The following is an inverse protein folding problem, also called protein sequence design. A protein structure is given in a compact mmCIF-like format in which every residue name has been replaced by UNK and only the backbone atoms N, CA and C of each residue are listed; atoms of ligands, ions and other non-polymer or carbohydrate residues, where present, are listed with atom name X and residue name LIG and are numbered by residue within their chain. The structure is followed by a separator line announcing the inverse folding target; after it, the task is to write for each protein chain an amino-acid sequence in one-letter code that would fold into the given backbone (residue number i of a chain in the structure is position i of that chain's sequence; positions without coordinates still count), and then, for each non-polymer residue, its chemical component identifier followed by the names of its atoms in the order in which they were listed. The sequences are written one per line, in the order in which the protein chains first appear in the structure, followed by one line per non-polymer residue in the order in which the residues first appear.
data_IF_299873944344
#
_entry.id   IF_299873944344
#
_cell.length_a   1.000
_cell.length_b   1.000
_cell.length_c   1.000
_cell.angle_alpha   90.00
_cell.angle_beta   90.00
_cell.angle_gamma   90.00
#
_symmetry.space_group_name_H-M   'P 1'
#
loop_
_entity.id
_entity.type
_entity.pdbx_description
1 polymer ?
#
# COMPACT_ATOMS: atom_id res chain seq x y z
N UNK A 1 40.66 17.31 19.81
CA UNK A 1 39.39 17.04 21.01
C UNK A 1 37.94 18.45 20.45
N UNK A 2 38.29 18.94 19.71
CA UNK A 2 37.51 19.83 19.01
C UNK A 2 36.27 19.28 18.14
N UNK A 3 37.27 18.68 16.94
CA UNK A 3 36.58 17.79 15.99
C UNK A 3 35.80 16.73 16.13
N UNK A 4 35.98 15.82 17.76
CA UNK A 4 34.95 14.94 18.02
C UNK A 4 33.68 15.71 18.45
N UNK A 5 33.91 16.79 19.06
CA UNK A 5 33.00 17.64 19.40
C UNK A 5 31.34 18.27 18.64
N UNK A 6 32.52 18.45 17.88
CA UNK A 6 31.53 18.97 16.38
C UNK A 6 30.72 17.85 15.58
N UNK A 7 31.98 16.89 15.45
CA UNK A 7 30.95 15.32 14.83
C UNK A 7 29.60 14.74 15.63
N UNK A 8 29.74 15.15 16.98
CA UNK A 8 28.53 14.54 17.77
C UNK A 8 27.60 15.78 17.91
N UNK A 9 27.67 16.82 17.50
CA UNK A 9 26.79 17.48 17.90
C UNK A 9 26.59 17.80 16.40
N UNK A 10 26.65 17.51 15.45
CA UNK A 10 25.89 17.25 13.91
C UNK A 10 25.04 16.11 13.56
N UNK A 11 25.59 14.86 14.62
CA UNK A 11 24.93 13.80 14.79
C UNK A 11 23.41 14.04 15.46
N UNK A 12 23.47 15.11 16.25
CA UNK A 12 22.58 15.58 17.31
C UNK A 12 21.26 16.27 16.64
N UNK A 13 21.28 16.95 15.64
CA UNK A 13 20.37 18.11 14.80
C UNK A 13 19.30 17.37 14.18
N UNK A 14 18.17 17.74 14.47
CA UNK A 14 16.97 17.51 13.97
C UNK A 14 16.71 17.81 11.84
N UNK A 15 17.14 16.96 11.01
CA UNK A 15 16.46 16.94 9.91
C UNK A 15 15.96 18.20 9.76
N UNK A 16 15.73 19.49 9.01
CA UNK A 16 15.91 20.57 8.50
C UNK A 16 14.48 20.46 7.79
N UNK A 17 13.17 21.10 8.07
CA UNK A 17 11.85 20.91 7.82
C UNK A 17 11.70 20.31 6.37
N UNK A 18 12.54 21.88 5.57
CA UNK A 18 12.48 21.31 3.98
C UNK A 18 13.25 19.68 3.43
N UNK A 19 13.79 19.10 4.39
CA UNK A 19 14.47 17.99 4.22
C UNK A 19 13.18 16.68 4.35
N UNK A 20 12.77 16.92 5.58
CA UNK A 20 11.82 16.66 5.91
C UNK A 20 10.06 16.52 5.15
N UNK A 21 9.86 17.74 4.68
CA UNK A 21 8.77 17.60 3.91
C UNK A 21 9.18 17.12 2.24
N UNK A 22 10.39 17.30 1.69
CA UNK A 22 11.20 16.56 0.54
C UNK A 22 10.90 14.75 1.13
N UNK A 23 11.14 14.24 1.87
CA UNK A 23 11.01 12.96 2.38
C UNK A 23 9.53 12.19 2.41
N UNK A 24 8.70 13.39 2.98
CA UNK A 24 6.89 13.13 2.89
C UNK A 24 6.68 13.05 1.63
N UNK A 25 6.89 14.55 1.22
CA UNK A 25 6.57 14.17 -0.51
C UNK A 25 7.25 13.62 -1.62
N UNK A 26 8.11 12.97 -1.24
CA UNK A 26 9.06 11.76 -1.94
C UNK A 26 8.18 10.51 -1.81
N UNK A 27 7.93 10.37 -0.60
CA UNK A 27 7.27 8.56 -0.76
C UNK A 27 6.13 8.52 -0.17
N UNK A 28 5.47 9.52 -0.51
CA UNK A 28 3.67 10.09 -1.25
C UNK A 28 3.23 9.88 -2.11
N UNK A 29 4.21 10.88 -3.40
CA UNK A 29 3.90 10.14 -4.90
C UNK A 29 4.70 9.01 -5.49
N UNK A 30 6.21 8.77 -4.81
CA UNK A 30 6.00 7.02 -4.92
C UNK A 30 5.01 6.47 -4.89
N UNK A 31 4.53 6.14 -3.22
CA UNK A 31 3.27 5.06 -3.38
C UNK A 31 1.77 5.70 -4.42
N UNK A 32 1.65 6.55 -4.33
CA UNK A 32 0.55 7.50 -5.11
C UNK A 32 0.86 6.78 -6.53
N UNK A 33 1.75 6.32 -7.43
CA UNK A 33 1.99 5.49 -8.56
C UNK A 33 1.33 4.24 -8.64
N UNK A 34 1.31 3.42 -7.49
CA UNK A 34 0.34 2.81 -7.31
C UNK A 34 -1.08 2.62 -7.74
N UNK A 35 -1.69 3.65 -7.26
CA UNK A 35 -2.99 3.77 -7.60
C UNK A 35 -3.29 5.13 -8.54
N UNK A 36 -2.61 5.48 -8.98
CA UNK A 36 -3.31 6.36 -10.25
C UNK A 36 -4.07 5.75 -11.37
N UNK A 37 -3.54 4.38 -11.60
CA UNK A 37 -4.20 4.03 -12.34
C UNK A 37 -5.76 3.14 -12.34
N UNK A 38 -6.79 3.34 -10.90
CA UNK A 38 -7.58 2.84 -10.50
C UNK A 38 -8.80 3.58 -10.91
N UNK A 39 -9.03 4.59 -11.19
CA UNK A 39 -10.01 5.38 -11.42
C UNK A 39 -10.29 5.70 -12.84
N UNK A 40 -9.00 5.60 -13.66
CA UNK A 40 -9.23 5.80 -15.25
C UNK A 40 -9.41 4.16 -15.95
N UNK A 41 -9.19 3.65 -15.10
CA UNK A 41 -9.39 1.99 -15.97
C UNK A 41 -10.73 1.98 -16.91
N UNK A 42 -11.89 2.59 -16.29
CA UNK A 42 -12.98 2.90 -17.48
C UNK A 42 -12.60 3.63 -18.86
N UNK A 43 -12.38 4.39 -18.58
CA UNK A 43 -11.93 5.12 -19.90
C UNK A 43 -10.53 5.05 -20.98
N UNK A 44 -9.64 4.34 -19.92
CA UNK A 44 -8.05 3.58 -20.61
C UNK A 44 -8.32 2.53 -21.85
N UNK A 45 -9.54 1.53 -21.52
CA UNK A 45 -9.60 0.64 -22.45
C UNK A 45 -10.07 1.04 -23.45
N UNK A 46 -11.05 1.96 -23.53
CA UNK A 46 -11.75 2.30 -24.94
C UNK A 46 -10.44 3.02 -25.74
N UNK A 47 -9.58 4.15 -25.37
CA UNK A 47 -8.94 4.85 -25.36
C UNK A 47 -7.58 3.95 -26.71
N UNK A 48 -6.83 2.76 -25.78
CA UNK A 48 -5.75 2.09 -26.34
C UNK A 48 -6.29 0.88 -27.26
N UNK A 49 -7.85 0.40 -27.04
CA UNK A 49 -8.76 -0.70 -27.62
C UNK A 49 -8.08 -1.99 -26.91
N UNK A 50 -8.62 -2.00 -25.73
CA UNK A 50 -8.24 -3.15 -25.02
C UNK A 50 -9.59 -3.68 -24.20
N UNK A 51 -9.56 -4.93 -24.03
CA UNK A 51 -10.67 -5.47 -23.26
C UNK A 51 -10.50 -5.13 -21.55
N UNK A 52 -11.78 -4.52 -20.82
CA UNK A 52 -12.09 -4.46 -19.97
C UNK A 52 -11.30 -5.36 -18.72
N UNK A 53 -11.15 -6.64 -19.20
CA UNK A 53 -10.08 -7.97 -18.25
C UNK A 53 -8.69 -7.51 -18.37
N UNK A 54 -8.34 -6.76 -19.83
CA UNK A 54 -6.61 -6.41 -20.09
C UNK A 54 -6.06 -5.64 -19.54
N UNK A 55 -7.42 -4.52 -19.56
CA UNK A 55 -7.01 -2.95 -18.36
C UNK A 55 -6.91 -3.39 -16.90
N UNK A 56 -7.62 -4.21 -16.33
CA UNK A 56 -7.60 -5.26 -14.86
C UNK A 56 -6.13 -5.29 -14.40
N UNK A 57 -5.35 -5.87 -15.42
CA UNK A 57 -4.00 -6.46 -15.12
C UNK A 57 -2.99 -5.19 -15.03
N UNK A 58 -3.25 -4.05 -15.52
CA UNK A 58 -2.61 -2.73 -14.84
C UNK A 58 -2.04 -2.60 -13.56
N UNK A 59 -3.24 -2.15 -13.03
CA UNK A 59 -3.53 -2.61 -11.29
C UNK A 59 -2.55 -3.74 -10.73
N UNK A 60 -3.00 -5.12 -10.93
CA UNK A 60 -2.49 -6.09 -10.50
C UNK A 60 -0.74 -6.03 -11.25
N UNK A 61 -0.27 -6.18 -12.01
CA UNK A 61 1.21 -6.13 -12.49
C UNK A 61 1.57 -4.64 -11.43
N UNK A 62 0.91 -3.44 -11.47
CA UNK A 62 1.96 -2.82 -10.19
C UNK A 62 2.02 -3.22 -8.84
N UNK A 63 0.46 -3.68 -8.54
CA UNK A 63 0.73 -4.45 -6.88
C UNK A 63 1.63 -5.71 -6.91
N UNK A 64 1.92 -6.56 -7.58
CA UNK A 64 3.02 -7.38 -7.93
C UNK A 64 4.25 -7.03 -7.74
N UNK A 65 4.53 -6.16 -8.94
CA UNK A 65 5.85 -5.45 -8.86
C UNK A 65 6.16 -4.48 -7.65
N UNK A 66 5.37 -4.39 -6.88
CA UNK A 66 5.10 -3.52 -5.54
C UNK A 66 5.95 -4.90 -4.08
N UNK A 67 5.24 -6.21 -4.42
CA UNK A 67 5.24 -6.81 -3.85
C UNK A 67 6.73 -7.64 -4.01
N UNK A 68 7.19 -8.11 -5.35
CA UNK A 68 8.37 -7.95 -5.56
C UNK A 68 9.70 -7.09 -4.58
N UNK A 69 9.62 -5.27 -5.29
CA UNK A 69 9.92 -4.79 -5.05
C UNK A 69 10.25 -5.05 -3.80
N UNK A 70 9.45 -5.07 -2.72
CA UNK A 70 9.52 -5.25 -1.37
C UNK A 70 10.66 -6.55 -1.02
N UNK A 71 9.75 -7.25 -1.59
CA UNK A 71 10.99 -8.85 -1.28
C UNK A 71 12.38 -8.60 -1.21
N UNK A 72 12.65 -8.47 -3.15
CA UNK A 72 14.06 -8.03 -3.23
C UNK A 72 14.46 -7.28 -3.06
N UNK A 73 13.91 -6.30 -3.09
CA UNK A 73 14.71 -4.83 -2.76
C UNK A 73 14.90 -4.03 -1.50
N UNK A 74 14.01 -4.44 -1.16
CA UNK A 74 13.86 -3.27 0.15
C UNK A 74 15.86 -3.95 0.95
N UNK A 75 15.79 -5.56 1.14
CA UNK A 75 16.84 -5.53 1.87
C UNK A 75 17.98 -4.85 1.55
N UNK A 76 18.01 -4.70 0.03
CA UNK A 76 19.36 -4.13 -0.21
C UNK A 76 19.42 -2.85 0.63
N UNK A 77 18.91 -2.07 1.06
CA UNK A 77 18.66 -0.84 1.68
C UNK A 77 19.43 -0.63 3.13
N UNK A 78 19.51 -1.90 3.34
CA UNK A 78 20.60 -2.38 4.90
C UNK A 78 22.34 -2.65 4.40
N UNK A 79 22.38 -2.82 2.47
CA UNK A 79 23.68 -3.40 2.63
C UNK A 79 24.02 -2.42 1.54
N UNK A 80 23.70 -1.72 0.85
CA UNK A 80 24.35 -0.22 0.39
C UNK A 80 23.63 1.27 0.58
N UNK A 81 24.59 2.14 0.17
CA UNK A 81 23.72 3.25 0.41
C UNK A 81 22.42 3.90 0.26
N UNK A 82 21.80 3.89 1.11
CA UNK A 82 20.32 4.16 1.00
C UNK A 82 19.77 5.12 -0.37
N UNK A 83 20.45 6.20 -0.17
CA UNK A 83 19.95 7.44 -1.56
C UNK A 83 20.51 7.29 -2.39
N UNK A 84 21.54 6.00 -2.70
CA UNK A 84 21.87 5.58 -3.94
C UNK A 84 20.37 5.01 -4.33
N UNK A 85 20.17 3.89 -3.46
CA UNK A 85 19.47 3.10 -3.78
C UNK A 85 17.78 3.90 -4.44
N UNK A 86 17.24 4.90 -3.13
CA UNK A 86 16.37 6.01 -3.61
C UNK A 86 16.04 6.85 -4.94
N UNK A 87 17.65 7.11 -5.55
CA UNK A 87 18.08 7.69 -6.23
C UNK A 87 17.65 6.94 -7.91
N UNK A 88 17.80 5.72 -7.71
CA UNK A 88 18.13 4.77 -8.99
C UNK A 88 16.86 4.40 -9.03
N UNK A 89 15.90 4.08 -8.12
CA UNK A 89 14.44 3.68 -8.15
C UNK A 89 13.76 5.24 -8.37
N UNK A 90 14.02 6.11 -8.10
CA UNK A 90 12.96 7.60 -8.73
C UNK A 90 13.95 7.54 -9.42
N UNK A 91 14.60 7.59 -10.25
CA UNK A 91 14.56 7.61 -12.07
C UNK A 91 14.14 5.77 -12.54
N UNK A 92 14.18 4.89 -12.46
CA UNK A 92 13.75 3.83 -13.19
C UNK A 92 12.03 3.88 -12.74
N UNK A 93 11.29 4.61 -11.62
CA UNK A 93 10.12 5.09 -11.61
C UNK A 93 9.44 6.00 -12.76
N UNK A 94 10.39 7.02 -12.45
CA UNK A 94 10.54 8.64 -13.52
C UNK A 94 10.02 7.58 -15.29
N UNK A 95 10.93 7.21 -15.51
CA UNK A 95 11.06 6.03 -16.63
C UNK A 95 10.12 5.41 -17.29
N UNK A 96 9.65 4.29 -16.21
CA UNK A 96 8.31 3.50 -15.92
C UNK A 96 6.93 4.49 -16.37
N UNK A 97 7.10 5.50 -15.62
CA UNK A 97 6.04 6.21 -15.40
C UNK A 97 5.87 6.79 -17.43
N UNK A 98 6.78 7.87 -17.52
CA UNK A 98 6.94 7.95 -18.89
C UNK A 98 6.87 7.20 -20.00
N UNK A 99 7.14 5.51 -19.97
CA UNK A 99 6.70 4.36 -20.34
C UNK A 99 5.21 4.29 -20.94
N UNK A 100 4.65 4.38 -19.67
CA UNK A 100 3.54 4.57 -19.06
C UNK A 100 2.41 5.45 -19.65
N UNK A 101 3.02 6.52 -19.94
CA UNK A 101 1.92 7.83 -20.60
C UNK A 101 2.28 7.69 -22.07
N UNK A 102 3.22 7.24 -22.65
CA UNK A 102 3.56 7.40 -24.01
C UNK A 102 3.41 5.96 -24.56
N UNK A 103 2.35 4.82 -23.98
CA UNK A 103 2.06 3.42 -24.49
C UNK A 103 1.34 3.45 -25.37
N UNK A 104 1.63 2.96 -26.61
CA UNK A 104 0.93 2.68 -28.06
C UNK A 104 -0.21 1.98 -27.63
N UNK A 105 -0.35 0.88 -26.35
CA UNK A 105 -0.76 -0.26 -26.19
C UNK A 105 -0.76 -1.17 -25.19
N UNK A 106 -1.78 -1.94 -24.62
CA UNK A 106 -1.67 -2.52 -23.67
C UNK A 106 -0.70 -3.19 -22.99
N UNK A 107 0.26 -3.73 -24.03
CA UNK A 107 1.30 -4.20 -23.43
C UNK A 107 2.27 -3.81 -23.20
N UNK A 108 2.94 -2.21 -23.96
CA UNK A 108 4.15 -1.50 -23.34
C UNK A 108 2.92 -1.17 -21.63
N UNK A 109 2.19 -0.70 -21.44
CA UNK A 109 1.65 -0.49 -20.36
C UNK A 109 1.40 -1.45 -19.45
N UNK A 110 1.26 -2.95 -19.35
CA UNK A 110 1.63 -3.88 -18.30
C UNK A 110 2.79 -3.93 -17.78
N UNK A 111 3.70 -3.93 -19.06
CA UNK A 111 5.59 -3.70 -18.44
C UNK A 111 5.86 -2.64 -18.00
N UNK A 112 5.18 -1.28 -18.29
CA UNK A 112 5.62 0.03 -17.54
C UNK A 112 4.82 -0.42 -16.39
N UNK A 113 3.66 -0.91 -16.19
CA UNK A 113 2.92 -0.66 -14.54
C UNK A 113 3.72 -1.91 -13.79
N UNK A 114 4.55 -2.87 -13.92
CA UNK A 114 5.19 -3.95 -13.18
C UNK A 114 6.57 -3.07 -12.85
N UNK A 115 6.63 -2.43 -13.82
CA UNK A 115 8.56 -1.56 -13.44
C UNK A 115 7.84 -0.53 -12.12
N UNK A 116 6.86 0.31 -12.63
CA UNK A 116 6.13 0.98 -11.54
C UNK A 116 6.31 0.69 -10.58
N UNK A 117 5.68 -0.66 -10.14
CA UNK A 117 4.79 -1.23 -8.72
C UNK A 117 6.35 -1.59 -8.33
N UNK A 118 7.80 -2.14 -9.16
CA UNK A 118 8.76 -2.28 -8.49
C UNK A 118 9.64 -1.21 -7.68
N UNK A 119 9.57 -0.30 -8.27
CA UNK A 119 10.51 1.40 -8.10
C UNK A 119 9.92 2.10 -7.32
N UNK A 120 8.43 2.48 -7.10
CA UNK A 120 7.59 2.50 -6.14
C UNK A 120 7.85 2.26 -4.56
N UNK A 121 8.67 1.35 -4.75
CA UNK A 121 9.25 0.66 -3.48
C UNK A 121 10.23 1.57 -2.91
N UNK A 122 10.97 2.43 -3.88
CA UNK A 122 11.67 3.62 -3.08
C UNK A 122 10.84 4.31 -1.70
N UNK A 123 9.53 4.41 -1.24
CA UNK A 123 8.60 5.34 -0.37
C UNK A 123 9.04 4.07 1.03
N UNK A 124 9.40 2.59 0.77
CA UNK A 124 9.86 1.91 1.39
C UNK A 124 11.38 2.25 2.33
N UNK A 125 12.73 2.74 1.41
CA UNK A 125 13.71 3.13 1.53
C UNK A 125 13.64 4.51 2.41
N UNK A 126 12.66 5.30 1.76
CA UNK A 126 12.85 6.63 2.53
C UNK A 126 12.08 7.00 3.89
N UNK A 127 11.30 5.84 4.49
CA UNK A 127 10.55 6.13 6.06
C UNK A 127 11.88 5.25 6.81
N UNK A 128 12.45 4.52 6.46
CA UNK A 128 13.66 4.18 7.44
C UNK A 128 15.22 4.92 7.24
N UNK A 129 15.21 5.86 6.13
CA UNK A 129 15.76 6.65 5.74
C UNK A 129 15.86 7.84 7.10
N UNK A 130 14.17 8.42 6.90
CA UNK A 130 14.16 9.78 8.01
C UNK A 130 14.34 9.07 9.32
N UNK A 131 14.08 7.71 9.71
CA UNK A 131 14.37 7.39 11.51
C UNK A 131 15.98 7.40 11.27
N UNK A 132 16.39 6.92 10.59
CA UNK A 132 17.85 6.85 10.50
C UNK A 132 18.46 8.55 10.61
N UNK A 133 17.98 9.57 9.97
CA UNK A 133 18.95 10.82 10.49
C UNK A 133 17.98 11.53 11.32
N UNK A 134 16.96 10.86 12.00
CA UNK A 134 16.32 12.05 13.50
C UNK A 134 17.08 11.49 14.57
N UNK A 135 17.43 12.30 15.38
CA UNK A 135 17.57 11.89 16.53
C UNK A 135 16.56 11.28 17.57
N UNK A 136 16.74 10.72 18.36
CA UNK A 136 16.14 9.82 19.35
C UNK A 136 14.83 10.53 19.56
N UNK A 137 14.87 11.62 20.35
CA UNK A 137 13.89 12.44 21.08
C UNK A 137 13.28 12.85 20.02
N UNK A 138 13.00 13.07 18.69
CA UNK A 138 12.36 13.46 17.41
C UNK A 138 11.97 12.48 16.61
N UNK A 139 12.85 11.04 16.47
CA UNK A 139 12.37 10.00 15.63
C UNK A 139 10.71 10.20 15.44
N UNK A 140 10.35 10.11 16.58
CA UNK A 140 8.49 9.54 16.22
C UNK A 140 8.09 10.64 15.25
N UNK A 141 8.39 12.08 16.00
CA UNK A 141 7.43 13.24 15.22
C UNK A 141 8.12 13.27 13.41
N UNK A 142 9.52 12.73 13.20
CA UNK A 142 9.94 13.25 11.79
C UNK A 142 9.48 12.07 10.69
N UNK A 143 9.68 10.36 11.52
CA UNK A 143 8.98 9.59 10.71
C UNK A 143 7.31 9.41 10.69
N UNK A 144 6.34 10.02 11.98
CA UNK A 144 5.27 10.39 11.46
C UNK A 144 4.82 10.95 10.80
N UNK A 145 5.72 12.71 10.04
CA UNK A 145 5.27 13.22 9.33
C UNK A 145 5.49 12.69 7.82
N UNK A 146 6.32 12.11 8.06
CA UNK A 146 7.06 10.89 6.34
C UNK A 146 5.70 10.17 6.55
N UNK A 147 5.52 9.37 7.36
CA UNK A 147 4.29 8.51 7.01
C UNK A 147 2.69 9.09 6.75
N UNK A 148 2.68 10.49 7.53
CA UNK A 148 1.56 11.32 7.33
C UNK A 148 1.41 11.77 5.29
N UNK A 149 2.60 12.02 5.10
CA UNK A 149 2.71 12.29 3.19
C UNK A 149 2.69 11.17 2.37
N UNK A 150 2.77 10.28 3.23
CA UNK A 150 2.69 8.80 1.95
C UNK A 150 1.49 8.39 2.52
N UNK A 151 0.39 8.75 3.62
CA UNK A 151 -1.27 7.96 3.36
C UNK A 151 -1.24 9.44 2.88
N UNK A 152 -1.47 10.91 2.56
CA UNK A 152 -1.82 11.71 1.72
C UNK A 152 -1.32 11.44 0.06
N UNK A 153 -0.67 10.88 0.13
CA UNK A 153 -0.05 10.38 -1.37
C UNK A 153 -1.30 8.52 -1.58
N UNK A 154 -1.56 7.89 -1.17
CA UNK A 154 -2.43 7.19 -0.88
C UNK A 154 -3.67 7.55 -1.48
N UNK A 155 -4.39 8.80 -0.46
CA UNK A 155 -5.20 8.78 -0.42
C UNK A 155 -5.95 9.96 -1.25
N UNK A 156 -5.06 11.10 -2.07
CA UNK A 156 -5.45 11.80 -2.77
C UNK A 156 -5.10 11.64 -4.07
N UNK A 157 -4.42 10.37 -4.39
CA UNK A 157 -3.59 9.97 -5.64
C UNK A 157 -4.86 9.48 -6.58
N UNK A 158 -5.85 8.77 -6.01
CA UNK A 158 -7.20 8.60 -6.63
C UNK A 158 -8.33 9.71 -7.20
N UNK A 159 -8.03 10.45 -6.27
CA UNK A 159 -8.87 12.06 -6.61
C UNK A 159 -8.27 12.60 -7.77
N UNK A 160 -7.05 12.96 -7.28
CA UNK A 160 -5.78 13.53 -8.95
C UNK A 160 -5.70 12.58 -9.47
N UNK A 161 -5.53 11.57 -9.88
CA UNK A 161 -5.71 10.98 -10.82
C UNK A 161 -7.16 10.97 -11.79
N UNK A 162 -8.39 10.41 -11.14
CA UNK A 162 -9.26 10.88 -11.37
C UNK A 162 -9.69 11.99 -12.38
N UNK A 163 -9.57 13.04 -11.61
CA UNK A 163 -9.77 14.45 -12.34
C UNK A 163 -8.72 14.44 -13.49
N UNK A 164 -7.88 14.61 -13.15
CA UNK A 164 -6.40 14.93 -14.28
C UNK A 164 -6.68 14.04 -15.83
N UNK A 165 -7.48 12.46 -15.43
CA UNK A 165 -7.48 11.75 -16.32
C UNK A 165 -8.74 12.00 -17.14
N UNK A 166 -10.15 12.56 -16.52
CA UNK A 166 -11.40 12.82 -17.13
C UNK A 166 -10.81 14.06 -18.16
N UNK A 167 -9.98 15.44 -17.68
CA UNK A 167 -9.88 16.51 -17.74
C UNK A 167 -8.71 16.74 -19.14
N UNK A 168 -7.82 16.05 -18.63
CA UNK A 168 -6.45 16.05 -19.60
C UNK A 168 -5.97 14.56 -20.78
N UNK A 169 -6.92 13.52 -19.93
CA UNK A 169 -6.68 12.47 -20.22
C UNK A 169 -5.89 11.58 -19.73
N UNK A 170 -5.65 9.88 -19.53
CA UNK A 170 -5.00 9.19 -18.53
C UNK A 170 -3.75 9.44 -18.62
N UNK A 171 -3.14 9.62 -20.08
CA UNK A 171 -2.17 9.75 -20.56
C UNK A 171 -1.21 10.89 -19.61
N UNK A 172 -1.47 12.46 -19.89
CA UNK A 172 -1.47 13.61 -19.00
C UNK A 172 -1.10 12.66 -17.41
N UNK A 173 -1.84 12.24 -16.52
CA UNK A 173 -1.60 11.80 -15.46
C UNK A 173 -0.11 11.16 -15.06
N UNK A 174 0.03 9.95 -15.84
CA UNK A 174 1.33 9.66 -16.17
C UNK A 174 2.52 9.96 -16.28
N UNK A 175 2.66 11.15 -17.39
CA UNK A 175 3.22 12.20 -17.26
C UNK A 175 3.70 13.27 -16.47
N UNK A 176 2.89 13.70 -15.86
CA UNK A 176 2.40 14.89 -14.67
C UNK A 176 3.38 13.76 -13.42
N UNK A 177 2.77 12.57 -13.33
CA UNK A 177 3.54 11.78 -12.31
C UNK A 177 5.46 11.65 -12.55
N UNK A 178 5.76 11.12 -13.55
CA UNK A 178 6.80 11.33 -13.85
C UNK A 178 7.53 12.37 -13.83
N UNK A 179 7.05 13.54 -14.27
CA UNK A 179 8.00 14.71 -13.65
C UNK A 179 8.03 15.58 -12.33
N UNK A 180 6.76 14.85 -11.01
CA UNK A 180 6.62 14.83 -10.02
C UNK A 180 8.52 14.10 -9.55
N UNK A 181 8.06 12.72 -9.85
CA UNK A 181 8.80 12.13 -9.08
C UNK A 181 10.68 12.51 -9.72
N UNK A 182 10.68 12.89 -11.07
CA UNK A 182 11.85 13.27 -11.52
C UNK A 182 12.64 14.95 -11.01
N UNK A 183 11.56 15.45 -10.51
CA UNK A 183 11.62 16.53 -9.51
C UNK A 183 12.14 16.32 -8.27
N UNK A 184 11.58 15.22 -7.40
CA UNK A 184 12.44 14.75 -6.34
C UNK A 184 13.13 14.08 -6.58
N UNK A 185 13.68 13.69 -7.37
CA UNK A 185 14.74 12.65 -7.65
C UNK A 185 15.85 13.85 -7.72
N UNK A 186 15.70 15.09 -8.02
CA UNK A 186 16.46 16.07 -8.55
C UNK A 186 17.06 16.75 -7.14
N UNK A 187 15.96 17.03 -6.21
CA UNK A 187 15.73 17.70 -4.88
C UNK A 187 16.66 16.35 -3.73
N UNK A 188 16.26 15.63 -4.04
CA UNK A 188 16.63 14.27 -3.16
C UNK A 188 18.28 14.17 -3.44
N UNK A 189 18.91 14.05 -4.88
CA UNK A 189 20.52 14.41 -4.95
C UNK A 189 20.71 15.45 -4.61
N UNK A 190 20.52 16.43 -4.53
CA UNK A 190 21.08 17.70 -3.78
C UNK A 190 20.49 17.74 -2.10
N UNK A 191 19.58 17.32 -1.69
CA UNK A 191 19.57 18.07 -0.29
C UNK A 191 19.42 16.20 0.54
N UNK A 192 19.48 15.10 0.33
CA UNK A 192 19.56 13.70 1.11
C UNK A 192 20.84 13.56 1.13
N UNK A 193 21.38 13.12 2.52
CA UNK A 193 22.65 12.63 2.80
C UNK A 193 23.10 11.58 2.43
N UNK A 194 24.45 10.75 1.82
CA UNK A 194 24.64 9.52 2.23
C UNK A 194 24.84 8.92 3.48
N UNK A 195 23.89 7.33 3.23
CA UNK A 195 24.26 6.64 4.36
C UNK A 195 25.24 5.62 4.21
N UNK A 196 25.56 5.25 5.39
CA UNK A 196 26.49 4.20 6.05
C UNK A 196 25.53 2.73 5.27
N UNK A 197 26.28 1.95 5.19
CA UNK A 197 25.29 0.72 5.38
C UNK A 197 25.08 -0.15 6.40
N UNK A 198 24.03 -0.36 7.07
CA UNK A 198 23.83 -1.14 8.31
C UNK A 198 24.73 -2.85 8.38
N UNK A 199 24.61 -3.31 7.60
CA UNK A 199 25.12 -4.90 7.51
C UNK A 199 26.32 -5.09 6.14
N UNK A 200 26.76 -6.39 6.85
CA UNK A 200 27.85 -6.41 5.62
C UNK A 200 27.24 -8.02 5.43
N UNK A 201 26.15 -8.42 5.60
CA UNK A 201 25.45 -9.84 5.49
C UNK A 201 25.49 -10.10 3.63
N UNK A 202 25.92 -11.17 3.17
CA UNK A 202 25.61 -11.80 2.10
C UNK A 202 23.96 -11.53 1.54
N UNK A 203 23.72 -11.07 -0.01
CA UNK A 203 22.02 -10.78 -0.41
C UNK A 203 21.59 -11.91 -0.07
N UNK A 204 21.91 -12.93 -0.79
CA UNK A 204 21.23 -14.34 -0.37
C UNK A 204 21.12 -14.62 1.10
N UNK A 205 21.88 -14.26 2.19
CA UNK A 205 21.57 -14.90 3.71
C UNK A 205 20.28 -13.67 3.73
N UNK A 206 20.40 -12.96 3.22
CA UNK A 206 19.18 -11.43 3.79
C UNK A 206 18.12 -12.00 3.37
N UNK A 207 17.81 -12.33 1.95
CA UNK A 207 16.67 -12.99 1.65
C UNK A 207 16.33 -14.92 2.07
N UNK A 208 17.31 -15.28 2.63
CA UNK A 208 17.10 -16.41 2.95
C UNK A 208 16.53 -16.53 4.24
N UNK A 209 16.77 -15.00 4.98
CA UNK A 209 16.55 -15.16 6.52
C UNK A 209 14.76 -14.85 6.84
N UNK A 210 14.01 -14.40 5.35
CA UNK A 210 12.48 -13.70 5.07
C UNK A 210 11.87 -15.17 5.32
N UNK A 211 12.68 -16.48 4.53
CA UNK A 211 11.90 -17.33 4.48
C UNK A 211 11.87 -18.51 5.54
N UNK A 212 13.21 -18.26 6.72
CA UNK A 212 13.20 -19.12 7.91
C UNK A 212 12.35 -18.20 8.67
N UNK A 213 11.99 -16.83 8.85
CA UNK A 213 10.72 -16.21 9.94
C UNK A 213 9.54 -16.18 9.48
N UNK A 214 9.57 -16.90 7.77
CA UNK A 214 8.09 -17.55 7.84
C UNK A 214 8.07 -19.06 8.49
N UNK A 215 9.22 -19.45 8.10
CA UNK A 215 8.83 -21.03 8.50
C UNK A 215 8.66 -21.54 10.10
N UNK A 216 8.86 -20.20 10.77
CA UNK A 216 9.72 -20.33 12.37
C UNK A 216 8.65 -19.57 13.15
N UNK A 217 7.73 -18.85 12.60
CA UNK A 217 6.75 -18.10 13.32
C UNK A 217 5.47 -18.44 12.94
N UNK A 218 4.58 -18.64 13.67
CA UNK A 218 3.42 -19.08 12.90
C UNK A 218 2.46 -17.81 13.59
N UNK A 219 2.89 -16.84 13.79
CA UNK A 219 1.97 -16.11 14.53
C UNK A 219 1.76 -15.29 13.16
N UNK A 220 3.10 -15.16 12.53
CA UNK A 220 3.71 -14.42 11.18
C UNK A 220 2.63 -14.75 10.07
N UNK A 221 2.57 -16.15 9.86
CA UNK A 221 1.96 -16.86 8.88
C UNK A 221 0.70 -16.60 8.87
N UNK A 222 0.17 -16.59 10.25
CA UNK A 222 -1.67 -16.37 10.70
C UNK A 222 -1.94 -14.66 10.46
N UNK A 223 -1.00 -13.76 11.08
CA UNK A 223 -1.15 -12.44 10.41
C UNK A 223 -0.91 -12.04 8.34
N UNK A 224 -0.10 -12.82 8.18
CA UNK A 224 0.01 -12.55 6.54
C UNK A 224 -0.96 -12.67 5.81
N UNK A 225 -1.60 -14.74 6.61
CA UNK A 225 -1.88 -15.03 5.59
C UNK A 225 -3.88 -14.33 5.53
N UNK A 226 -4.31 -13.73 6.89
CA UNK A 226 -5.39 -12.80 7.00
C UNK A 226 -5.47 -11.35 6.26
N UNK A 227 -4.11 -11.02 6.78
CA UNK A 227 -3.86 -9.71 6.19
C UNK A 227 -3.52 -9.59 3.87
N UNK A 228 -3.55 -10.99 3.69
CA UNK A 228 -3.44 -11.08 2.17
C UNK A 228 -4.90 -11.55 1.78
N UNK A 229 -5.60 -12.19 2.18
CA UNK A 229 -7.07 -12.32 2.33
C UNK A 229 -7.93 -11.29 1.97
N UNK A 230 -7.90 -10.24 3.02
CA UNK A 230 -8.74 -9.12 3.02
C UNK A 230 -8.45 -8.34 2.14
N UNK A 231 -7.02 -8.41 1.55
CA UNK A 231 -6.36 -7.53 0.45
C UNK A 231 -6.75 -7.70 -0.44
N UNK A 232 -7.25 -9.49 -0.98
CA UNK A 232 -7.85 -9.99 -1.94
C UNK A 232 -9.41 -8.96 -2.21
N UNK A 233 -10.11 -9.19 -1.40
CA UNK A 233 -11.48 -7.99 -1.07
C UNK A 233 -11.29 -6.67 -1.89
N UNK A 234 -10.33 -6.32 -0.68
CA UNK A 234 -9.77 -4.80 -1.36
C UNK A 234 -9.49 -4.39 -2.22
N UNK A 235 -8.76 -4.82 -3.37
CA UNK A 235 -8.10 -4.39 -4.36
C UNK A 235 -8.72 -5.22 -5.53
N UNK A 236 -10.11 -6.47 -5.16
CA UNK A 236 -11.01 -6.80 -6.23
C UNK A 236 -11.90 -5.74 -6.38
N UNK A 237 -12.53 -4.85 -5.36
CA UNK A 237 -13.28 -3.69 -5.22
C UNK A 237 -13.03 -2.53 -6.17
N UNK A 238 -11.01 -2.15 -5.16
CA UNK A 238 -10.96 -1.06 -6.08
C UNK A 238 -10.12 -0.88 -7.50
N UNK A 239 -10.08 -1.98 -8.17
CA UNK A 239 -9.31 -2.20 -9.36
C UNK A 239 -10.49 -1.80 -10.49
N UNK A 240 -11.60 -2.30 -9.69
CA UNK A 240 -12.98 -2.59 -10.93
C UNK A 240 -14.10 -1.58 -10.25
N UNK A 241 -14.07 -0.99 -9.84
CA UNK A 241 -15.31 -0.03 -9.62
C UNK A 241 -14.97 1.45 -10.39
N UNK A 242 -14.37 1.77 -10.76
CA UNK A 242 -14.46 2.69 -12.16
C UNK A 242 -14.56 2.20 -13.32
N UNK A 243 -14.49 0.52 -13.39
CA UNK A 243 -15.59 0.04 -14.69
C UNK A 243 -16.79 -0.44 -14.43
N UNK A 244 -16.96 -0.26 -13.45
CA UNK A 244 -18.38 -0.53 -13.26
C UNK A 244 -19.20 0.72 -12.83
N UNK A 245 -18.61 1.63 -12.68
CA UNK A 245 -19.39 3.33 -12.46
C UNK A 245 -19.68 3.71 -13.54
N UNK A 246 -18.56 3.34 -15.15
CA UNK A 246 -18.63 3.54 -16.10
C UNK A 246 -19.66 3.16 -16.87
N UNK A 247 -19.88 1.94 -16.41
CA UNK A 247 -21.25 1.10 -17.10
C UNK A 247 -22.43 1.65 -16.45
N UNK A 248 -23.28 1.20 -17.26
CA UNK A 248 -24.99 1.27 -16.96
C UNK A 248 -25.21 0.38 -15.39
N UNK A 249 -25.61 0.98 -14.87
CA UNK A 249 -26.87 2.15 -14.81
C UNK A 249 -25.79 3.56 -14.63
N UNK A 250 -24.80 3.65 -14.05
CA UNK A 250 -23.91 4.89 -13.44
C UNK A 250 -23.71 5.93 -14.42
N UNK A 251 -23.16 5.42 -15.62
CA UNK A 251 -22.67 6.18 -16.69
C UNK A 251 -21.53 7.35 -16.34
N UNK A 252 -20.86 7.13 -14.63
CA UNK A 252 -19.94 8.31 -14.08
C UNK A 252 -18.68 7.90 -14.99
N UNK A 253 -17.76 9.48 -15.00
CA UNK A 253 -16.76 9.42 -15.17
C UNK A 253 -15.75 8.96 -14.76
N UNK A 254 -14.12 9.17 -14.47
CA UNK A 254 -12.75 8.76 -13.56
C UNK A 254 -12.99 9.50 -12.60
N UNK A 255 -13.63 11.10 -12.65
CA UNK A 255 -13.44 11.82 -11.45
C UNK A 255 -14.24 11.41 -10.21
N UNK A 256 -15.84 11.04 -10.95
CA UNK A 256 -16.31 10.31 -9.77
C UNK A 256 -15.62 9.05 -8.75
N UNK A 257 -15.48 8.58 -10.36
CA UNK A 257 -14.47 7.14 -9.59
C UNK A 257 -12.96 7.10 -7.93
N UNK A 258 -12.88 8.44 -8.59
CA UNK A 258 -11.56 9.38 -8.42
C UNK A 258 -12.20 9.65 -6.27
N UNK A 259 -13.02 10.21 -6.54
CA UNK A 259 -13.64 10.74 -5.84
C UNK A 259 -14.20 10.18 -4.71
N UNK A 260 -14.58 8.52 -4.63
CA UNK A 260 -14.52 7.07 -3.59
C UNK A 260 -13.40 7.09 -3.22
N UNK A 261 -12.21 7.57 -3.50
CA UNK A 261 -11.25 7.37 -2.93
C UNK A 261 -11.06 7.99 -1.55
N UNK A 262 -12.27 9.33 -1.70
CA UNK A 262 -12.28 10.25 -0.11
C UNK A 262 -13.22 9.27 0.69
N UNK A 263 -13.56 8.24 0.57
CA UNK A 263 -14.31 7.23 1.40
C UNK A 263 -12.55 6.56 2.13
N UNK A 264 -11.82 6.11 1.66
CA UNK A 264 -10.81 5.97 2.20
C UNK A 264 -10.17 6.83 3.36
N UNK A 265 -10.31 7.70 3.20
CA UNK A 265 -9.95 8.74 4.36
C UNK A 265 -10.23 8.34 5.40
N UNK A 266 -11.44 7.87 5.72
CA UNK A 266 -11.85 6.60 6.67
C UNK A 266 -10.72 6.17 7.21
N UNK A 267 -10.12 5.30 6.67
CA UNK A 267 -9.32 4.64 7.04
C UNK A 267 -7.93 4.81 7.58
N UNK A 268 -7.37 6.54 7.23
CA UNK A 268 -6.60 7.39 7.59
C UNK A 268 -7.04 7.50 9.76
N UNK A 269 -8.35 7.39 9.68
CA UNK A 269 -8.70 7.78 11.32
C UNK A 269 -8.69 6.66 12.58
N UNK A 270 -8.54 5.45 11.63
CA UNK A 270 -9.04 3.76 12.52
C UNK A 270 -7.61 3.94 13.09
N UNK A 271 -6.30 4.07 12.26
CA UNK A 271 -4.98 4.21 12.87
C UNK A 271 -5.14 4.57 14.56
N UNK A 272 -5.44 6.01 15.13
CA UNK A 272 -4.82 6.21 16.60
C UNK A 272 -6.31 4.91 17.61
N UNK A 273 -7.40 5.11 17.07
CA UNK A 273 -8.59 4.13 17.89
C UNK A 273 -8.09 2.87 17.30
N UNK A 274 -7.75 2.16 16.34
CA UNK A 274 -6.88 0.35 16.60
C UNK A 274 -6.14 0.32 17.51
N UNK A 275 -5.47 1.49 17.05
CA UNK A 275 -4.13 1.42 18.19
C UNK A 275 -4.39 1.35 19.50
N UNK A 276 -4.83 2.46 20.51
CA UNK A 276 -5.50 2.94 21.65
C UNK A 276 -6.04 1.33 21.71
N UNK A 277 -6.99 0.88 20.96
CA UNK A 277 -7.92 -0.47 21.27
C UNK A 277 -6.77 -1.97 21.46
N UNK A 278 -5.82 -1.82 20.27
CA UNK A 278 -5.06 -2.80 20.27
C UNK A 278 -4.11 -2.60 21.99
N UNK A 279 -3.66 -1.37 22.71
CA UNK A 279 -2.78 -1.16 23.99
C UNK A 279 -3.56 -1.83 24.73
N UNK A 280 -5.03 -1.35 24.81
CA UNK A 280 -6.18 -2.07 25.90
C UNK A 280 -6.41 -3.34 26.12
N UNK A 281 -7.12 -4.08 24.80
CA UNK A 281 -7.63 -4.70 24.90
C UNK A 281 -6.88 -6.62 24.28
N UNK A 282 -5.71 -6.08 23.48
CA UNK A 282 -4.81 -6.57 22.84
C UNK A 282 -5.60 -6.53 21.18
N UNK A 283 -3.99 -6.76 20.38
CA UNK A 283 -4.32 -6.77 19.39
C UNK A 283 -5.34 -7.94 18.30
N UNK A 284 -5.35 -9.03 18.92
CA UNK A 284 -5.76 -10.47 18.85
C UNK A 284 -7.39 -9.77 18.65
N UNK A 285 -8.59 -8.51 19.21
CA UNK A 285 -9.49 -8.25 18.79
C UNK A 285 -9.66 -7.84 18.14
N UNK A 286 -8.60 -6.39 18.10
CA UNK A 286 -8.78 -5.74 16.97
C UNK A 286 -8.83 -6.41 15.70
N UNK A 287 -8.15 -7.05 15.06
CA UNK A 287 -8.00 -8.15 13.99
C UNK A 287 -9.52 -8.55 13.86
N UNK A 288 -10.16 -9.40 14.84
CA UNK A 288 -11.15 -10.00 14.53
C UNK A 288 -12.66 -8.93 14.64
N UNK A 289 -12.65 -7.76 15.08
CA UNK A 289 -13.11 -6.88 14.93
C UNK A 289 -13.31 -5.90 13.80
N UNK A 290 -12.05 -5.69 13.29
CA UNK A 290 -11.67 -5.38 11.83
C UNK A 290 -12.10 -6.11 10.84
N UNK A 291 -12.06 -7.57 10.53
CA UNK A 291 -11.73 -8.33 9.93
C UNK A 291 -13.90 -8.41 9.74
N UNK A 292 -14.06 -8.97 10.79
CA UNK A 292 -15.77 -8.76 10.81
C UNK A 292 -16.42 -7.49 10.37
N UNK A 293 -16.28 -6.40 10.51
CA UNK A 293 -16.22 -5.01 10.17
C UNK A 293 -16.23 -4.94 8.34
N UNK A 294 -15.03 -5.85 7.87
CA UNK A 294 -14.87 -5.78 6.45
C UNK A 294 -16.03 -6.50 5.89
N UNK A 295 -16.11 -8.44 6.58
CA UNK A 295 -17.09 -9.05 6.39
C UNK A 295 -18.26 -8.40 6.01
N UNK A 296 -18.83 -7.40 6.42
CA UNK A 296 -20.37 -7.00 7.29
C UNK A 296 -20.18 -5.47 5.79
N UNK A 297 -19.48 -5.01 5.97
CA UNK A 297 -19.09 -4.08 4.57
C UNK A 297 -19.22 -4.81 3.47
N UNK A 298 -18.64 -5.75 3.13
CA UNK A 298 -18.48 -6.62 1.40
C UNK A 298 -19.81 -7.39 1.62
N UNK A 299 -20.50 -7.87 2.56
CA UNK A 299 -21.87 -8.54 2.52
C UNK A 299 -23.07 -7.66 2.50
N UNK A 300 -22.84 -6.47 2.64
CA UNK A 300 -24.13 -5.17 2.61
C UNK A 300 -24.12 -5.25 1.44
N UNK A 301 -23.31 -4.94 0.25
CA UNK A 301 -23.37 -4.63 -1.01
C UNK A 301 -24.33 -5.45 -1.73
N UNK A 302 -24.36 -6.88 -1.17
CA UNK A 302 -25.28 -7.87 -1.73
C UNK A 302 -26.67 -7.23 -1.55
N UNK A 303 -27.04 -6.42 -0.93
CA UNK A 303 -28.46 -5.24 -0.94
C UNK A 303 -28.77 -4.49 -2.18
N UNK A 304 -27.38 -4.58 -2.64
CA UNK A 304 -27.47 -2.96 -3.99
C UNK A 304 -28.66 -3.08 -5.06
N UNK A 305 -28.78 -4.84 -5.58
CA UNK A 305 -29.67 -4.48 -6.59
C UNK A 305 -31.36 -4.42 -6.31
N UNK A 306 -31.08 -4.17 -4.61
CA UNK A 306 -32.82 -3.71 -4.58
C UNK A 306 -33.22 -2.70 -4.03
N UNK A 307 -31.88 -1.83 -4.13
CA UNK A 307 -32.14 -0.35 -4.28
C UNK A 307 -32.44 0.35 -5.39
N UNK A 308 -32.79 1.74 -5.63
CA UNK A 308 -32.35 2.65 -6.54
C UNK A 308 -31.23 2.90 -6.76
N UNK A 309 -30.76 3.62 -7.89
CA UNK A 309 -29.64 4.07 -8.00
C UNK A 309 -28.29 4.84 -7.40
N UNK A 310 -29.42 5.78 -6.61
CA UNK A 310 -28.66 6.95 -5.45
C UNK A 310 -28.69 5.99 -4.75
N UNK A 311 -29.42 4.98 -3.83
CA UNK A 311 -29.26 4.41 -2.89
C UNK A 311 -27.79 3.19 -3.09
N UNK A 312 -27.77 2.60 -4.04
CA UNK A 312 -26.50 2.29 -4.69
C UNK A 312 -25.39 2.52 -4.56
N UNK A 313 -24.87 4.23 -4.59
CA UNK A 313 -24.07 4.62 -4.29
C UNK A 313 -23.83 4.94 -3.36
N UNK A 314 -24.92 5.42 -2.37
CA UNK A 314 -24.63 5.23 -0.88
C UNK A 314 -24.17 4.57 -0.80
N UNK A 315 -24.68 3.30 -0.53
CA UNK A 315 -24.48 1.90 -0.04
C UNK A 315 -22.80 1.62 -0.31
N UNK A 316 -22.19 1.75 -2.06
CA UNK A 316 -21.05 1.60 -1.93
C UNK A 316 -20.32 2.84 -1.30
N UNK A 317 -20.61 3.57 -1.06
CA UNK A 317 -19.63 4.82 -0.31
C UNK A 317 -19.81 4.26 1.47
N UNK A 318 -20.79 4.22 1.96
CA UNK A 318 -20.85 3.74 3.29
C UNK A 318 -20.11 2.50 3.60
N UNK A 319 -20.10 1.21 2.98
CA UNK A 319 -19.81 -0.02 2.79
C UNK A 319 -17.64 0.32 2.37
N UNK A 320 -17.67 1.14 1.74
CA UNK A 320 -16.04 1.55 1.11
C UNK A 320 -15.94 2.00 2.82
N UNK A 321 -16.21 3.00 3.50
CA UNK A 321 -15.44 3.48 4.42
C UNK A 321 -15.40 2.94 5.50
N UNK A 322 -16.90 1.32 5.56
CA UNK A 322 -16.25 0.32 6.54
C UNK A 322 -15.10 -0.35 6.24
N UNK A 323 -14.81 -0.94 5.20
CA UNK A 323 -13.69 -1.63 4.96
C UNK A 323 -12.90 -1.39 5.17
N UNK A 324 -12.72 0.25 4.25
CA UNK A 324 -11.35 0.75 4.49
C UNK A 324 -10.94 0.71 5.96
N UNK A 325 -11.98 1.19 7.11
CA UNK A 325 -11.65 0.92 8.58
C UNK A 325 -10.89 -0.25 9.29
N UNK A 326 -12.03 -1.37 8.60
CA UNK A 326 -11.72 -2.67 9.02
C UNK A 326 -10.26 -3.43 8.28
N UNK A 327 -9.84 -3.00 7.84
CA UNK A 327 -8.78 -3.18 6.73
C UNK A 327 -7.29 -2.14 7.30
N UNK A 328 -7.70 -0.95 7.62
CA UNK A 328 -6.16 -0.63 8.17
C UNK A 328 -5.88 -0.76 9.42
N UNK A 329 -7.32 -0.95 10.39
CA UNK A 329 -7.55 -1.49 11.76
C UNK A 329 -6.46 -2.47 11.77
N UNK A 330 -7.57 -3.63 10.96
CA UNK A 330 -5.90 -5.31 10.93
C UNK A 330 -4.92 -5.16 10.80
N UNK A 331 -4.70 -4.09 9.85
CA UNK A 331 -3.40 -4.03 9.37
C UNK A 331 -2.26 -3.44 10.67
N UNK A 332 -2.83 -2.40 11.63
CA UNK A 332 -2.25 -2.27 12.47
C UNK A 332 -2.23 -3.25 13.42
N UNK A 333 -2.98 -3.72 13.77
CA UNK A 333 -3.05 -5.11 14.45
C UNK A 333 -1.95 -5.84 14.30
N UNK A 334 -2.10 -6.99 13.18
CA UNK A 334 -1.15 -7.53 12.43
C UNK A 334 0.02 -7.11 12.69
N UNK A 335 0.84 -5.71 12.28
CA UNK A 335 1.76 -4.90 12.56
C UNK A 335 2.33 -5.16 14.11
N UNK A 336 1.74 -4.99 14.71
CA UNK A 336 1.69 -5.05 16.29
C UNK A 336 2.24 -6.46 16.98
N UNK A 337 1.54 -7.49 16.71
CA UNK A 337 1.94 -9.00 16.59
C UNK A 337 3.20 -9.30 15.82
N UNK A 338 3.50 -9.14 14.64
CA UNK A 338 4.76 -9.30 14.23
C UNK A 338 5.86 -8.32 14.65
N UNK A 339 5.77 -7.53 15.31
CA UNK A 339 7.00 -6.35 15.81
C UNK A 339 7.12 -7.12 17.00
N UNK A 340 6.24 -7.70 17.78
CA UNK A 340 6.49 -8.25 19.23
C UNK A 340 6.65 -9.98 19.10
N UNK A 341 7.17 -10.05 17.37
CA UNK A 341 8.08 -11.49 17.22
C UNK A 341 9.16 -11.49 17.91
N UNK A 342 10.11 -10.76 17.09
CA UNK A 342 11.63 -10.58 17.35
C UNK A 342 11.45 -9.14 17.19
N UNK A 343 12.31 -8.22 18.19
CA UNK A 343 12.83 -6.86 17.95
C UNK A 343 13.86 -6.36 16.86
N UNK A 344 14.55 -7.81 16.90
CA UNK A 344 15.91 -7.29 15.29
C UNK A 344 15.68 -7.76 14.51
N UNK A 345 13.96 -8.54 14.37
CA UNK A 345 13.98 -8.87 12.93
C UNK A 345 12.43 -8.03 12.17
N UNK A 346 12.27 -7.13 12.99
CA UNK A 346 10.86 -5.80 12.60
C UNK A 346 10.85 -5.48 11.24
N UNK A 347 12.13 -5.35 10.73
CA UNK A 347 12.03 -4.33 9.15
C UNK A 347 11.68 -5.91 8.49
N UNK A 348 12.50 -6.87 8.49
CA UNK A 348 12.36 -8.41 7.53
C UNK A 348 10.74 -9.01 7.93
N UNK A 349 10.42 -8.85 9.20
CA UNK A 349 9.20 -9.34 9.65
C UNK A 349 7.96 -8.65 8.98
N UNK A 350 8.13 -7.40 8.89
CA UNK A 350 7.26 -6.16 8.12
C UNK A 350 7.08 -6.60 6.54
N UNK A 351 8.45 -6.69 5.91
CA UNK A 351 8.35 -6.92 4.65
C UNK A 351 7.88 -8.68 4.34
N UNK A 352 7.91 -9.24 4.49
CA UNK A 352 6.92 -10.36 4.70
C UNK A 352 5.44 -10.37 4.94
N UNK A 353 4.81 -9.22 6.11
CA UNK A 353 3.52 -9.22 5.92
C UNK A 353 3.05 -8.31 4.80
N UNK A 354 3.78 -7.47 4.38
CA UNK A 354 3.60 -6.37 3.52
C UNK A 354 3.89 -7.09 2.32
N UNK A 355 4.80 -7.93 1.91
CA UNK A 355 4.53 -9.11 0.53
C UNK A 355 3.46 -9.49 0.40
N UNK A 356 3.06 -10.59 1.43
CA UNK A 356 1.44 -11.11 1.52
C UNK A 356 0.52 -10.28 1.21
N UNK A 357 0.42 -8.95 2.01
CA UNK A 357 -0.77 -8.03 1.37
C UNK A 357 -0.80 -7.62 -0.41
N UNK A 358 0.42 -7.20 -0.61
CA UNK A 358 0.94 -7.09 -2.44
C UNK A 358 0.36 -7.69 -2.65
N UNK A 359 0.96 -9.36 -2.72
CA UNK A 359 0.26 -10.69 -3.40
C UNK A 359 -1.20 -10.97 -3.59
N UNK A 360 -1.69 -10.60 -2.13
CA UNK A 360 -3.36 -10.40 -2.22
C UNK A 360 -3.54 -9.35 -3.02
N UNK A 361 -3.29 -7.86 -3.03
CA UNK A 361 -4.16 -7.20 -3.69
C UNK A 361 -3.66 -7.54 -4.81
N UNK A 362 -2.72 -8.03 -5.67
CA UNK A 362 -2.55 -8.34 -7.25
C UNK A 362 -3.36 -9.67 -7.60
N UNK A 363 -3.60 -10.83 -6.66
CA UNK A 363 -4.78 -11.69 -6.95
C UNK A 363 -6.25 -10.60 -6.91
N UNK A 364 -6.66 -10.25 -6.21
CA UNK A 364 -7.85 -9.68 -5.68
C UNK A 364 -7.75 -8.58 -6.91
N UNK A 365 -7.26 -7.96 -7.86
CA UNK A 365 -7.23 -6.97 -8.91
C UNK A 365 -7.46 -8.25 -10.32
N UNK A 366 -6.33 -9.04 -10.41
CA UNK A 366 -6.50 -9.78 -11.57
C UNK A 366 -8.08 -10.65 -11.48
N UNK A 367 -8.23 -11.42 -10.05
CA UNK A 367 -9.85 -12.08 -10.03
C UNK A 367 -10.87 -11.15 -10.41
N UNK A 368 -10.76 -9.98 -9.55
CA UNK A 368 -12.03 -8.93 -10.20
C UNK A 368 -12.20 -8.70 -10.92
N UNK A 369 -10.92 -8.30 -11.91
CA UNK A 369 -11.32 -8.03 -13.17
C UNK A 369 -11.64 -9.26 -14.39
N UNK A 370 -11.54 -10.53 -13.82
CA UNK A 370 -12.29 -11.31 -14.70
C UNK A 370 -12.86 -11.73 -14.62
N UNK A 371 -13.77 -11.84 -13.14
CA UNK A 371 -15.04 -12.11 -12.43
C UNK A 371 -15.97 -10.75 -12.95
N UNK A 372 -15.41 -9.50 -12.79
CA UNK A 372 -16.55 -8.20 -13.47
C UNK A 372 -16.96 -8.65 -15.37
N UNK A 373 -15.30 -8.78 -15.80
CA UNK A 373 -15.83 -9.25 -16.91
C UNK A 373 -17.08 -10.21 -18.00
N UNK A 374 -17.06 -11.54 -16.39
CA UNK A 374 -17.73 -12.79 -16.97
C UNK A 374 -18.85 -12.38 -16.49
N UNK A 375 -18.89 -12.19 -15.33
CA UNK A 375 -20.35 -12.67 -14.13
C UNK A 375 -20.65 -11.33 -13.61
N UNK A 376 -20.07 -10.26 -14.03
CA UNK A 376 -20.63 -8.60 -13.32
C UNK A 376 -20.34 -8.50 -12.08
N UNK A 377 -20.38 -7.58 -11.55
CA UNK A 377 -20.18 -6.55 -10.34
C UNK A 377 -20.43 -7.89 -8.70
N UNK A 378 -21.52 -8.52 -8.84
CA UNK A 378 -22.24 -9.33 -8.19
C UNK A 378 -20.71 -10.55 -7.60
N UNK A 379 -20.34 -10.92 -8.94
CA UNK A 379 -19.53 -11.72 -8.51
C UNK A 379 -17.76 -11.19 -7.74
N UNK A 380 -17.92 -10.07 -7.87
CA UNK A 380 -16.51 -9.16 -7.28
C UNK A 380 -17.17 -9.12 -6.30
N UNK A 381 -17.89 -8.67 -5.45
CA UNK A 381 -18.59 -8.86 -4.40
C UNK A 381 -18.97 -9.78 -3.83
N UNK A 382 -18.93 -10.90 -4.14
CA UNK A 382 -19.01 -12.38 -3.73
C UNK A 382 -17.38 -12.98 -3.42
N UNK A 383 -16.74 -12.62 -4.20
CA UNK A 383 -14.82 -12.93 -4.13
C UNK A 383 -14.68 -12.03 -2.91
N UNK A 384 -15.06 -10.50 -2.70
CA UNK A 384 -14.38 -9.69 -1.78
C UNK A 384 -15.36 -10.37 -0.49
N UNK A 385 -16.61 -10.73 -0.30
CA UNK A 385 -17.51 -11.67 1.12
C UNK A 385 -16.31 -12.82 1.45
N UNK A 386 -15.79 -13.54 0.13
CA UNK A 386 -15.54 -15.07 0.47
C UNK A 386 -14.04 -14.82 1.29
N UNK A 387 -13.09 -14.19 0.47
CA UNK A 387 -12.14 -13.87 1.11
C UNK A 387 -11.90 -13.29 2.48
N UNK A 388 -12.59 -12.01 2.57
CA UNK A 388 -12.89 -11.33 4.51
C UNK A 388 -13.24 -12.56 5.30
N UNK A 389 -14.28 -13.13 4.67
CA UNK A 389 -15.31 -14.22 5.59
C UNK A 389 -13.65 -15.39 5.76
N UNK A 390 -12.86 -15.76 4.45
CA UNK A 390 -11.35 -16.27 5.02
C UNK A 390 -10.35 -16.03 6.42
N UNK A 391 -10.58 -14.68 5.41
CA UNK A 391 -9.25 -13.48 6.61
C UNK A 391 -9.69 -13.88 8.32
N UNK A 392 -11.23 -14.05 8.54
CA UNK A 392 -11.79 -13.29 9.57
C UNK A 392 -11.92 -15.20 10.37
N UNK A 393 -12.38 -16.34 9.58
CA UNK A 393 -11.71 -17.56 9.96
C UNK A 393 -10.50 -17.73 10.30
N UNK A 394 -9.21 -17.68 9.71
CA UNK A 394 -8.14 -17.35 10.26
C UNK A 394 -7.68 -16.29 11.78
N UNK A 395 -8.13 -15.45 11.83
CA UNK A 395 -8.17 -15.23 12.94
C UNK A 395 -9.15 -15.72 14.20
N UNK A 396 -9.95 -16.59 13.77
CA UNK A 396 -11.03 -16.84 14.92
C UNK A 396 -10.34 -18.34 15.54
N UNK A 397 -9.50 -19.10 14.08
CA UNK A 397 -9.16 -20.63 14.69
C UNK A 397 -7.65 -20.33 14.71
N UNK A 398 -7.19 -20.93 16.12
CA UNK A 398 -6.02 -20.76 16.75
C UNK A 398 -6.30 -19.73 17.78
N UNK A 399 -6.40 -20.48 18.91
CA UNK A 399 -6.21 -19.14 19.95
C UNK A 399 -4.28 -19.78 19.70
N UNK A 400 -3.65 -18.63 20.08
CA UNK A 400 -2.45 -18.40 20.55
C UNK A 400 -2.18 -19.38 21.81
N UNK A 401 -1.68 -20.59 22.04
CA UNK A 401 -1.31 -21.08 23.08
C UNK A 401 -0.37 -19.87 23.86
N UNK A 402 -1.08 -19.19 24.89
CA UNK A 402 -0.26 -18.10 25.97
C UNK A 402 1.11 -19.53 26.53
N UNK A 403 2.16 -19.36 26.30
CA UNK A 403 3.41 -19.60 27.20
C UNK A 403 3.30 -19.65 28.48
N UNK A 404 3.01 -20.98 29.17
CA UNK A 404 2.75 -21.04 30.58
C UNK A 404 3.68 -19.97 31.68
N UNK A 405 4.36 -19.45 30.96
CA UNK A 405 5.63 -18.40 32.01
C UNK A 405 5.07 -17.33 31.91
N UNK A 406 4.07 -16.71 31.15
CA UNK A 406 3.70 -15.19 31.25
C UNK A 406 2.35 -14.66 31.87
N UNK A 407 2.24 -15.81 32.66
CA UNK A 407 0.80 -15.38 33.91
C UNK A 407 1.64 -14.94 35.46
N UNK A 408 2.93 -15.25 35.43
CA UNK A 408 3.74 -14.53 36.98
C UNK A 408 4.12 -13.28 36.95
N UNK A 409 3.62 -12.40 36.16
CA UNK A 409 3.58 -10.76 36.75
C UNK A 409 2.51 -10.43 36.44
N UNK A 410 1.98 -10.09 38.16
CA UNK A 410 0.92 -8.92 38.17
C UNK A 410 1.45 -8.51 39.72
#
# INVERSE_FOLDING_TARGET
MSDIRDAHDKAAQVPSLPLILLMATGAGLAVASLYYSQPMLGILGGDIGASAQATGFVPTLTQLGYALGILLLAPLGDRFDRRRIILTKAAVLCMALLAAGASPGIGVLLVASLVVGVSATMAQDIVPAAATLAPEHSRGKVVGTVMTGLLLGILLSRVVSGFVAEHLGWRAMFLAAAASIALIGLATWRGLPRFKPTTQLAYSRLIASLGQLWTRHADLRRASWAQGLLSVGFSAFWSTLAVMLHGEPFHLGASAAGAFGLAGAAGALAAPIAGRLADRRGPELVTRLGAGLVVLSFMSMAAAPWLPVEGQLVLLVVAAIGFDLGIQATLIAHQTIVYGIDPGARSRLNAVLFTSMFIGMAVGSALGAVLLAQWGWMAVIALASVSSLAALSVRLWGTPEVPAGARLVR
#
